data_IF_088077966505
#
_entry.id   IF_088077966505
#
_cell.length_a   1.000
_cell.length_b   1.000
_cell.length_c   1.000
_cell.angle_alpha   90.00
_cell.angle_beta   90.00
_cell.angle_gamma   90.00
#
_symmetry.space_group_name_H-M   'P 1'
#
loop_
_entity.id
_entity.type
_entity.pdbx_description
1 polymer ?
#
# COMPACT_ATOMS: atom_id res chain seq x y z
N UNK A 1 13.84 -12.30 17.53
CA UNK A 1 12.95 -12.06 17.40
C UNK A 1 12.08 -12.96 17.11
N UNK A 2 11.99 -14.62 17.94
CA UNK A 2 11.60 -15.79 17.30
C UNK A 2 9.68 -15.86 17.14
N UNK A 3 9.71 -14.52 16.93
CA UNK A 3 7.88 -14.47 16.68
C UNK A 3 7.02 -15.95 15.98
N UNK A 4 7.94 -16.15 14.56
CA UNK A 4 7.25 -17.42 13.91
C UNK A 4 7.26 -18.14 14.65
N UNK A 5 7.58 -18.67 15.87
CA UNK A 5 7.46 -19.77 16.86
C UNK A 5 6.34 -19.94 17.88
N UNK A 6 5.69 -18.56 17.98
CA UNK A 6 4.40 -18.25 18.67
C UNK A 6 2.87 -19.39 18.09
N UNK A 7 2.10 -19.50 18.74
CA UNK A 7 1.14 -20.25 18.64
C UNK A 7 -0.10 -18.77 18.04
N UNK A 8 -1.51 -18.37 17.27
CA UNK A 8 -2.13 -18.23 17.16
C UNK A 8 -2.31 -16.87 17.60
N UNK A 9 -3.03 -17.16 19.12
CA UNK A 9 -3.19 -16.47 20.26
C UNK A 9 -2.06 -15.45 20.41
N UNK A 10 -0.75 -16.39 20.94
CA UNK A 10 0.15 -15.48 21.76
C UNK A 10 0.53 -14.51 20.21
N UNK A 11 0.98 -14.34 19.44
CA UNK A 11 1.12 -13.87 17.70
C UNK A 11 0.17 -12.90 17.89
N UNK A 12 -1.22 -12.66 17.61
CA UNK A 12 -2.07 -11.34 18.07
C UNK A 12 -1.95 -10.52 19.11
N UNK A 13 -1.35 -11.20 20.29
CA UNK A 13 -1.65 -10.64 21.56
C UNK A 13 -0.03 -9.49 21.44
N UNK A 14 0.95 -10.00 21.16
CA UNK A 14 2.05 -9.82 20.82
C UNK A 14 2.10 -8.55 19.79
N UNK A 15 1.27 -8.20 18.68
CA UNK A 15 1.70 -7.46 17.74
C UNK A 15 0.40 -6.36 18.55
N UNK A 16 -0.41 -6.60 18.90
CA UNK A 16 -1.46 -5.80 19.03
C UNK A 16 -0.68 -5.05 20.45
N UNK A 17 -0.03 -5.40 21.52
CA UNK A 17 1.07 -4.73 22.18
C UNK A 17 1.89 -3.92 21.60
N UNK A 18 2.81 -4.27 20.99
CA UNK A 18 3.59 -3.91 20.02
C UNK A 18 3.14 -2.90 19.25
N UNK A 19 1.84 -2.86 18.48
CA UNK A 19 1.33 -1.52 17.81
C UNK A 19 0.94 -0.26 18.61
N UNK A 20 0.64 -0.63 19.77
CA UNK A 20 0.00 0.19 20.85
C UNK A 20 1.41 0.89 21.33
N UNK A 21 2.94 0.10 21.70
CA UNK A 21 4.31 0.49 22.13
C UNK A 21 4.34 1.26 21.04
N UNK A 22 4.38 0.88 20.00
CA UNK A 22 4.71 1.65 18.81
C UNK A 22 3.80 3.42 18.55
N UNK A 23 2.68 2.59 19.33
CA UNK A 23 1.75 4.56 19.01
C UNK A 23 2.39 5.28 20.23
N UNK A 24 2.98 5.12 21.30
CA UNK A 24 3.26 5.34 22.24
C UNK A 24 4.91 5.92 22.17
N UNK A 25 5.24 5.31 21.46
CA UNK A 25 7.02 5.72 20.89
C UNK A 25 7.02 6.88 20.29
N UNK A 26 5.96 6.69 19.06
CA UNK A 26 5.25 7.75 17.62
C UNK A 26 4.82 9.28 18.29
N UNK A 27 4.11 9.29 19.39
CA UNK A 27 3.36 10.60 19.79
C UNK A 27 4.31 11.46 20.50
N UNK A 28 5.17 10.64 21.07
CA UNK A 28 6.73 11.83 21.39
C UNK A 28 6.70 13.06 19.89
N UNK A 29 5.98 14.21 20.04
CA UNK A 29 6.01 14.92 19.05
C UNK A 29 7.86 15.88 19.07
N UNK A 30 8.59 15.67 19.93
CA UNK A 30 9.97 16.03 20.14
C UNK A 30 11.07 15.32 19.20
N UNK A 31 10.88 14.09 19.71
CA UNK A 31 11.60 12.93 19.13
C UNK A 31 10.43 11.61 18.87
N UNK A 32 10.02 11.26 17.87
CA UNK A 32 9.65 10.15 17.53
C UNK A 32 10.02 8.94 17.36
N UNK A 33 10.16 8.22 18.33
CA UNK A 33 10.88 6.85 17.74
C UNK A 33 10.31 5.58 17.09
N UNK A 34 11.08 5.46 15.92
CA UNK A 34 10.42 4.37 15.43
C UNK A 34 10.91 2.57 15.09
N UNK A 35 11.37 2.67 16.73
CA UNK A 35 11.85 1.34 17.23
C UNK A 35 10.81 -0.47 16.88
N UNK A 36 9.66 0.17 17.73
CA UNK A 36 8.55 -0.61 17.86
C UNK A 36 7.94 -0.80 16.10
N UNK A 37 7.93 0.55 15.37
CA UNK A 37 7.65 0.36 14.03
C UNK A 37 8.52 -0.39 13.20
N UNK A 38 9.40 -0.41 13.68
CA UNK A 38 10.58 -1.48 12.87
C UNK A 38 10.81 -2.98 13.33
N UNK A 39 10.43 -3.11 14.61
CA UNK A 39 10.30 -4.46 14.87
C UNK A 39 8.45 -4.88 14.12
N UNK A 40 7.50 -3.88 13.88
CA UNK A 40 7.03 -4.50 13.22
C UNK A 40 6.71 -5.01 11.59
N UNK A 41 7.81 -4.25 11.46
CA UNK A 41 8.15 -4.80 9.90
C UNK A 41 8.96 -6.01 9.77
N UNK A 42 9.71 -6.30 11.00
CA UNK A 42 10.66 -7.87 11.21
C UNK A 42 9.47 -8.82 11.24
N UNK A 43 8.58 -8.83 12.16
CA UNK A 43 7.64 -9.56 12.72
C UNK A 43 6.78 -9.76 11.25
N UNK A 44 6.59 -8.68 10.65
CA UNK A 44 5.50 -9.06 9.60
C UNK A 44 6.50 -9.78 8.21
N UNK A 45 7.79 -9.31 8.24
CA UNK A 45 8.30 -10.26 7.22
C UNK A 45 8.54 -11.88 7.43
N UNK A 46 8.50 -12.04 9.12
CA UNK A 46 9.03 -13.46 9.31
C UNK A 46 7.58 -14.65 9.03
N UNK A 47 6.28 -13.76 9.28
CA UNK A 47 5.04 -14.40 9.38
C UNK A 47 4.08 -14.59 8.40
N UNK A 48 4.68 -13.96 7.47
CA UNK A 48 4.02 -13.79 6.01
C UNK A 48 3.74 -15.38 5.03
N UNK A 49 4.40 -16.23 5.85
CA UNK A 49 4.18 -17.45 5.39
C UNK A 49 3.61 -18.49 6.11
N UNK A 50 2.84 -17.73 7.27
CA UNK A 50 1.69 -18.85 7.74
C UNK A 50 0.60 -19.18 7.32
N UNK A 51 0.26 -19.98 7.53
CA UNK A 51 -1.55 -20.58 7.65
C UNK A 51 -2.10 -19.08 7.32
N UNK A 52 -2.96 -19.07 5.74
CA UNK A 52 -3.67 -17.94 5.67
C UNK A 52 -4.49 -16.88 6.84
N UNK A 53 -5.25 -17.85 6.80
CA UNK A 53 -6.52 -17.61 7.99
C UNK A 53 -5.87 -16.93 9.76
N UNK A 54 -4.85 -17.43 9.73
CA UNK A 54 -3.59 -16.53 10.90
C UNK A 54 -3.33 -15.56 10.11
N UNK A 55 -2.48 -15.45 9.13
CA UNK A 55 -2.12 -14.16 8.45
C UNK A 55 -3.25 -13.39 8.15
N UNK A 56 -4.33 -13.65 8.00
CA UNK A 56 -4.82 -11.95 7.71
C UNK A 56 -5.81 -11.61 8.97
N UNK A 57 -5.55 -12.53 10.15
CA UNK A 57 -5.94 -11.77 11.51
C UNK A 57 -4.65 -10.40 12.18
N UNK A 58 -3.63 -11.56 11.35
CA UNK A 58 -2.36 -10.55 12.09
C UNK A 58 -2.12 -9.39 11.28
N UNK A 59 -2.25 -9.45 9.93
CA UNK A 59 -2.05 -8.16 9.05
C UNK A 59 -3.54 -7.43 9.70
N UNK A 60 -4.51 -7.65 9.90
CA UNK A 60 -5.47 -6.84 9.98
C UNK A 60 -5.31 -6.09 11.37
N UNK A 61 -4.32 -6.94 12.18
CA UNK A 61 -4.31 -5.90 13.40
C UNK A 61 -2.76 -4.50 12.86
N UNK A 62 -2.39 -5.48 11.98
CA UNK A 62 -1.03 -4.53 11.44
C UNK A 62 -1.25 -2.83 10.69
N UNK A 63 -2.18 -3.36 9.72
CA UNK A 63 -2.82 -2.64 8.84
C UNK A 63 -3.51 -1.19 8.86
N UNK A 64 -4.48 -1.02 10.75
CA UNK A 64 -4.90 -0.64 11.46
C UNK A 64 -3.29 0.45 11.82
N UNK A 65 -2.55 -0.14 12.10
CA UNK A 65 -1.80 0.58 12.92
C UNK A 65 -0.56 1.36 11.89
N UNK A 66 -0.49 0.52 10.43
CA UNK A 66 0.25 1.19 9.37
C UNK A 66 -0.66 2.39 8.85
N UNK A 67 -1.91 2.34 8.48
CA UNK A 67 -2.54 3.21 8.56
C UNK A 67 -3.07 4.35 9.54
N UNK A 68 -3.03 4.42 10.54
CA UNK A 68 -2.18 5.89 11.67
C UNK A 68 -1.18 6.28 11.78
N UNK A 69 -0.69 5.20 11.61
CA UNK A 69 0.99 6.16 11.19
C UNK A 69 1.63 7.08 10.15
N UNK A 70 0.61 6.46 8.79
CA UNK A 70 0.54 7.01 7.67
C UNK A 70 -0.58 8.50 7.48
N UNK A 71 -1.27 9.02 8.91
CA UNK A 71 -1.71 10.02 9.77
C UNK A 71 -1.05 10.52 10.50
N UNK A 72 0.19 10.37 10.34
CA UNK A 72 1.40 11.06 11.51
C UNK A 72 1.38 12.72 11.10
N UNK A 73 1.98 13.42 12.12
CA UNK A 73 2.10 14.71 11.67
C UNK A 73 3.52 14.99 11.00
N UNK A 74 4.34 14.11 11.50
CA UNK A 74 6.01 14.35 11.21
C UNK A 74 5.68 13.38 9.49
N UNK A 75 6.47 14.29 8.45
CA UNK A 75 6.23 13.40 7.43
C UNK A 75 7.24 12.46 7.67
N UNK A 76 8.41 12.15 8.22
CA UNK A 76 9.28 11.01 7.53
C UNK A 76 8.87 10.18 9.01
N UNK A 77 8.07 10.13 9.68
CA UNK A 77 6.91 8.50 10.24
C UNK A 77 6.19 8.21 9.49
N UNK A 78 5.88 8.73 8.18
CA UNK A 78 4.78 8.81 7.19
C UNK A 78 5.81 7.84 6.39
N UNK A 79 6.32 8.50 6.02
CA UNK A 79 7.07 7.63 4.56
C UNK A 79 7.83 6.71 5.02
N UNK A 80 8.59 6.79 6.52
CA UNK A 80 8.99 5.13 6.90
C UNK A 80 7.87 4.07 7.33
N UNK A 81 6.32 4.80 7.50
CA UNK A 81 5.65 3.51 7.10
C UNK A 81 5.15 3.28 5.71
N UNK A 82 5.27 4.38 4.75
CA UNK A 82 5.27 3.53 3.28
C UNK A 82 6.19 3.04 2.97
N UNK A 83 7.16 3.74 3.51
CA UNK A 83 8.27 2.81 2.82
C UNK A 83 8.44 1.26 3.28
N UNK A 84 7.97 1.07 4.31
CA UNK A 84 7.87 -0.28 5.41
C UNK A 84 7.18 -1.42 4.51
N UNK A 85 5.84 -0.47 4.17
CA UNK A 85 4.66 -1.56 3.22
C UNK A 85 5.25 -1.42 2.19
N UNK A 86 6.36 -0.82 1.15
CA UNK A 86 6.43 -0.71 -0.18
C UNK A 86 7.65 -2.34 0.14
N UNK A 87 8.76 -2.47 1.13
CA UNK A 87 9.36 -3.43 1.41
C UNK A 87 8.45 -5.12 1.67
N UNK A 88 7.46 -4.87 2.46
CA UNK A 88 6.92 -6.24 2.48
C UNK A 88 6.02 -6.27 1.50
N UNK A 89 5.60 -5.40 0.63
CA UNK A 89 5.00 -6.01 -0.79
C UNK A 89 5.71 -6.57 -1.78
N UNK A 90 6.84 -6.39 -1.22
CA UNK A 90 7.81 -6.71 -2.66
C UNK A 90 7.94 -8.01 -2.47
N UNK A 91 8.18 -8.55 -1.20
CA UNK A 91 8.22 -9.73 -0.96
C UNK A 91 6.88 -10.46 -0.65
N UNK A 92 5.65 -9.85 -0.27
CA UNK A 92 4.25 -10.69 -0.21
C UNK A 92 4.03 -11.10 -1.59
N UNK A 93 4.29 -10.01 -2.41
CA UNK A 93 3.74 -10.35 -4.19
C UNK A 93 4.14 -11.91 -4.85
N UNK A 94 5.57 -12.21 -4.28
CA UNK A 94 6.32 -13.10 -4.63
C UNK A 94 5.96 -14.55 -4.73
N UNK A 95 4.96 -14.46 -3.27
CA UNK A 95 3.48 -15.54 -2.66
C UNK A 95 2.62 -15.53 -3.61
N UNK A 96 2.57 -16.69 -4.07
CA UNK A 96 1.60 -17.17 -5.19
C UNK A 96 -0.12 -16.86 -4.56
N UNK A 97 -0.82 -16.37 -5.14
CA UNK A 97 -2.16 -15.93 -4.72
C UNK A 97 -2.98 -16.98 -5.62
N UNK A 98 -3.54 -17.54 -4.77
CA UNK A 98 -4.27 -18.93 -5.28
C UNK A 98 -5.51 -18.63 -5.70
N UNK A 99 -6.34 -18.32 -7.03
CA UNK A 99 -7.65 -18.22 -7.94
C UNK A 99 -8.30 -18.28 -6.27
N UNK A 100 -9.40 -17.32 -6.67
CA UNK A 100 -10.99 -16.68 -5.52
C UNK A 100 -10.17 -15.96 -4.48
N UNK A 101 -9.19 -15.54 -4.41
CA UNK A 101 -8.61 -15.09 -2.96
C UNK A 101 -8.26 -13.43 -2.82
N UNK A 102 -8.28 -13.58 -2.22
CA UNK A 102 -7.92 -11.49 -2.24
C UNK A 102 -6.87 -10.85 -1.11
N UNK A 103 -5.83 -11.80 -0.86
CA UNK A 103 -4.87 -11.39 -0.07
C UNK A 103 -3.81 -10.68 -0.69
N UNK A 104 -3.48 -10.20 -1.69
CA UNK A 104 -2.71 -9.28 -1.93
C UNK A 104 -4.07 -7.84 -2.03
N UNK A 105 -5.02 -7.75 -2.44
CA UNK A 105 -5.90 -6.79 -1.90
C UNK A 105 -5.94 -6.58 -0.59
N UNK A 106 -6.28 -7.31 0.07
CA UNK A 106 -6.03 -6.89 1.72
C UNK A 106 -4.82 -6.74 1.95
N UNK A 107 -3.65 -6.87 1.83
CA UNK A 107 -2.44 -6.43 1.83
C UNK A 107 -1.96 -4.99 1.62
N UNK A 108 -2.37 -4.75 -0.15
CA UNK A 108 -2.14 -3.67 -0.47
C UNK A 108 -2.86 -2.74 0.06
N UNK A 109 -4.30 -2.68 0.70
CA UNK A 109 -5.32 -1.93 1.11
C UNK A 109 -4.47 -0.53 2.10
N UNK A 110 -3.62 -0.64 2.87
CA UNK A 110 -3.09 0.13 3.48
C UNK A 110 -2.72 1.68 2.84
N UNK A 111 -1.46 1.06 1.76
CA UNK A 111 -1.31 2.55 0.61
C UNK A 111 -2.28 2.81 0.26
N UNK A 112 -3.49 2.32 -0.12
CA UNK A 112 -5.32 3.38 -0.69
C UNK A 112 -5.35 4.17 0.34
N UNK A 113 -5.57 3.46 1.44
CA UNK A 113 -6.43 4.51 2.51
C UNK A 113 -5.36 5.48 2.97
N UNK A 114 -3.79 5.48 3.03
CA UNK A 114 -3.05 6.05 3.34
C UNK A 114 -3.18 7.58 2.60
N UNK A 115 -3.50 7.23 1.21
CA UNK A 115 -3.48 8.03 0.01
C UNK A 115 -4.70 8.83 -0.07
N UNK A 116 -5.74 7.71 0.36
CA UNK A 116 -7.30 8.80 0.59
C UNK A 116 -6.79 9.38 1.66
N UNK A 117 -6.47 9.45 2.64
CA UNK A 117 -6.19 10.29 3.86
C UNK A 117 -5.43 11.54 3.45
N UNK A 118 -4.82 11.56 2.48
CA UNK A 118 -3.47 12.63 2.22
C UNK A 118 -4.15 13.13 0.83
N UNK A 119 -5.25 12.74 0.48
CA UNK A 119 -5.37 13.53 -0.95
C UNK A 119 -5.79 14.48 -1.17
N UNK A 120 -6.11 15.26 -0.26
CA UNK A 120 -6.55 16.94 -0.13
C UNK A 120 -5.47 17.26 0.73
N UNK A 121 -4.31 16.91 1.42
CA UNK A 121 -3.33 17.31 2.36
C UNK A 121 -2.60 18.24 1.13
N UNK A 122 -2.15 19.07 1.71
CA UNK A 122 -0.85 20.06 1.58
C UNK A 122 0.81 19.46 1.18
N UNK A 123 0.88 18.01 1.93
CA UNK A 123 1.80 17.32 1.83
C UNK A 123 1.93 16.48 0.62
N UNK A 124 2.52 17.28 -0.60
CA UNK A 124 2.31 16.43 -1.83
C UNK A 124 3.46 15.39 -1.41
N UNK A 125 4.36 15.15 -0.99
CA UNK A 125 5.38 14.39 -0.74
C UNK A 125 5.42 12.81 -0.78
N UNK A 126 4.07 13.07 0.61
CA UNK A 126 2.98 11.53 0.81
C UNK A 126 2.56 11.10 -0.51
N UNK A 127 1.75 11.81 -1.26
CA UNK A 127 1.25 11.57 -2.54
C UNK A 127 2.11 10.73 -3.43
N UNK A 128 3.22 11.65 -3.74
CA UNK A 128 4.62 11.76 -4.73
C UNK A 128 4.91 9.69 -4.19
N UNK A 129 5.22 10.01 -3.08
CA UNK A 129 6.14 8.44 -2.87
C UNK A 129 4.98 7.50 -3.02
N UNK A 130 3.74 7.18 -2.43
CA UNK A 130 2.69 6.20 -2.78
C UNK A 130 2.59 6.05 -4.48
N UNK A 131 2.52 7.22 -4.86
CA UNK A 131 2.90 6.74 -6.77
C UNK A 131 3.65 6.25 -7.09
N UNK A 132 4.80 6.49 -6.58
CA UNK A 132 6.11 6.05 -7.06
C UNK A 132 6.64 4.51 -6.42
N UNK A 133 5.60 4.25 -5.23
CA UNK A 133 5.87 2.74 -4.69
C UNK A 133 4.84 2.20 -5.63
N UNK A 134 3.83 2.49 -5.97
CA UNK A 134 2.82 1.61 -6.73
C UNK A 134 3.08 1.79 -8.18
N UNK A 135 3.63 2.54 -8.93
CA UNK A 135 4.24 2.54 -10.19
C UNK A 135 5.47 1.62 -9.80
N UNK A 136 6.47 1.38 -9.26
CA UNK A 136 7.19 0.67 -8.93
C UNK A 136 7.28 -0.96 -9.02
N UNK A 137 5.71 -1.13 -8.46
CA UNK A 137 5.33 -2.24 -8.10
C UNK A 137 4.49 -2.45 -9.82
N UNK A 138 3.89 -1.92 -10.19
CA UNK A 138 3.60 -2.20 -12.05
C UNK A 138 5.08 -2.69 -12.79
N UNK A 139 5.95 -2.11 -12.83
CA UNK A 139 6.71 -1.79 -13.82
C UNK A 139 7.54 -3.33 -13.35
N UNK A 140 7.94 -3.38 -11.74
CA UNK A 140 8.83 -4.78 -11.63
C UNK A 140 7.89 -6.02 -10.99
N UNK A 141 6.74 -6.30 -10.51
CA UNK A 141 5.87 -6.71 -10.25
C UNK A 141 4.93 -7.71 -10.98
N UNK A 142 4.27 -6.73 -12.24
CA UNK A 142 3.47 -7.12 -13.03
C UNK A 142 2.45 -8.40 -13.09
N UNK A 143 3.50 -8.71 -13.16
CA UNK A 143 3.47 -10.82 -13.32
C UNK A 143 3.14 -11.67 -12.16
N UNK A 144 3.12 -10.52 -10.98
CA UNK A 144 3.09 -11.09 -9.54
C UNK A 144 2.14 -10.71 -8.99
N UNK A 145 1.06 -9.58 -9.70
CA UNK A 145 -0.10 -9.09 -9.35
C UNK A 145 -1.27 -9.60 -9.89
N UNK A 146 -2.30 -9.60 -8.64
CA UNK A 146 -3.24 -10.96 -9.42
C UNK A 146 -4.49 -10.09 -8.72
N UNK A 147 -4.93 -10.38 -7.37
CA UNK A 147 -6.41 -9.37 -6.52
C UNK A 147 -5.62 -8.11 -6.30
N UNK A 148 -4.60 -8.27 -6.11
CA UNK A 148 -3.88 -6.50 -5.90
C UNK A 148 -4.21 -5.29 -7.40
N UNK A 149 -4.34 -5.82 -8.29
CA UNK A 149 -4.91 -4.81 -9.61
C UNK A 149 -5.88 -3.98 -9.21
N UNK A 150 -6.97 -4.46 -8.14
CA UNK A 150 -7.65 -4.00 -7.91
C UNK A 150 -7.55 -2.02 -6.89
N UNK A 151 -6.64 -2.68 -6.24
CA UNK A 151 -6.34 -1.69 -5.28
C UNK A 151 -5.12 -0.50 -5.98
N UNK A 152 -4.43 -1.18 -6.84
CA UNK A 152 -3.38 -0.55 -7.57
C UNK A 152 -4.59 0.66 -8.12
N UNK A 153 -5.46 0.05 -8.85
CA UNK A 153 -6.51 0.46 -10.13
C UNK A 153 -7.40 2.03 -9.13
N UNK A 154 -7.61 1.46 -7.79
CA UNK A 154 -8.50 2.55 -7.19
C UNK A 154 -7.20 3.55 -6.77
N UNK A 155 -6.36 3.39 -6.42
CA UNK A 155 -5.05 4.38 -6.14
C UNK A 155 -5.42 5.50 -7.14
N UNK A 156 -4.92 4.77 -8.55
CA UNK A 156 -4.93 5.73 -9.60
C UNK A 156 -6.13 6.08 -10.00
N UNK A 157 -6.92 5.68 -9.32
CA UNK A 157 -8.20 6.59 -9.71
C UNK A 157 -8.33 7.46 -8.51
N UNK A 158 -8.03 7.85 -7.49
CA UNK A 158 -7.65 8.80 -6.29
C UNK A 158 -6.78 9.70 -7.12
N UNK A 159 -5.66 9.28 -7.65
CA UNK A 159 -4.93 10.46 -8.04
C UNK A 159 -4.91 11.15 -9.43
N UNK A 160 -5.92 10.35 -10.56
CA UNK A 160 -6.57 10.83 -11.73
C UNK A 160 -7.28 12.31 -11.13
N UNK A 161 -8.11 12.48 -9.94
CA UNK A 161 -8.75 13.89 -9.92
C UNK A 161 -7.88 14.84 -8.87
N UNK A 162 -6.13 14.44 -8.95
CA UNK A 162 -5.71 15.36 -8.39
C UNK A 162 -4.83 16.74 -8.76
N UNK A 163 -4.72 17.84 -8.14
CA UNK A 163 -3.93 18.78 -8.65
C UNK A 163 -3.02 18.79 -9.14
N UNK A 164 -2.45 18.29 -8.99
CA UNK A 164 -1.36 17.75 -9.25
C UNK A 164 -0.51 16.74 -10.19
N UNK A 165 -0.42 17.90 -11.90
CA UNK A 165 -0.62 17.01 -12.96
C UNK A 165 0.37 16.24 -13.20
N UNK A 166 1.77 16.45 -12.35
CA UNK A 166 3.12 15.29 -13.01
C UNK A 166 2.44 13.90 -12.01
N UNK A 167 1.72 13.62 -10.93
CA UNK A 167 1.38 13.11 -10.52
C UNK A 167 0.34 11.81 -10.94
N UNK A 168 -0.59 12.93 -11.56
CA UNK A 168 -2.11 12.40 -12.65
C UNK A 168 -0.94 11.95 -14.10
N UNK A 169 0.35 12.90 -14.58
CA UNK A 169 0.62 11.94 -15.79
C UNK A 169 1.34 10.71 -15.42
N UNK A 170 2.33 10.85 -14.13
CA UNK A 170 2.65 9.83 -13.70
C UNK A 170 2.16 8.53 -13.49
N UNK A 171 1.04 8.49 -12.91
CA UNK A 171 -0.32 7.40 -12.37
C UNK A 171 -0.51 6.84 -13.80
N UNK A 172 -1.07 7.55 -14.89
CA UNK A 172 -1.56 7.37 -15.74
C UNK A 172 -0.10 6.60 -17.09
N UNK A 173 1.12 6.95 -16.96
CA UNK A 173 1.86 6.53 -17.91
C UNK A 173 2.10 5.33 -17.29
N UNK A 174 1.67 4.94 -15.71
CA UNK A 174 2.16 3.58 -15.71
C UNK A 174 0.98 2.74 -15.48
N UNK A 175 -0.09 3.27 -16.05
CA UNK A 175 -1.23 2.47 -15.78
C UNK A 175 -1.35 1.47 -17.36
N UNK A 176 -0.91 3.19 -18.64
CA UNK A 176 -1.17 2.39 -19.82
C UNK A 176 0.08 1.81 -20.14
N UNK A 177 1.47 1.57 -19.73
CA UNK A 177 2.42 0.50 -19.37
C UNK A 177 1.50 -0.72 -19.14
N UNK A 178 1.63 -0.63 -17.69
CA UNK A 178 0.53 -1.88 -17.48
C UNK A 178 0.13 -2.47 -18.49
N UNK A 179 -1.19 -2.01 -18.67
CA UNK A 179 -2.56 -2.50 -19.30
C UNK A 179 -1.59 -2.80 -20.84
N UNK A 180 -0.62 -1.88 -21.70
CA UNK A 180 -0.18 -2.32 -23.14
C UNK A 180 0.71 -3.63 -22.54
N UNK A 181 1.44 -3.88 -21.71
CA UNK A 181 2.24 -5.28 -21.52
C UNK A 181 1.63 -6.04 -21.16
N UNK A 182 0.83 -6.06 -19.82
CA UNK A 182 -0.08 -6.80 -18.92
C UNK A 182 -0.96 -7.10 -19.22
N UNK A 183 -2.03 -6.31 -20.12
CA UNK A 183 -3.40 -6.57 -20.32
C UNK A 183 -4.26 -7.55 -20.00
N UNK A 184 -3.49 -9.45 -19.85
CA UNK A 184 -4.29 -10.24 -19.47
C UNK A 184 -4.43 -10.42 -17.99
N UNK A 185 -3.30 -9.53 -17.24
CA UNK A 185 -3.52 -9.65 -15.73
C UNK A 185 -4.11 -8.57 -14.92
N UNK A 186 -4.71 -7.72 -16.00
CA UNK A 186 -5.78 -6.70 -15.61
C UNK A 186 -7.02 -7.41 -15.48
N UNK A 187 -7.53 -8.39 -16.41
CA UNK A 187 -8.71 -8.55 -16.85
C UNK A 187 -9.60 -8.78 -15.65
N UNK A 188 -8.91 -9.94 -14.60
CA UNK A 188 -10.43 -9.56 -13.81
C UNK A 188 -10.54 -8.68 -12.69
N UNK A 189 -9.56 -7.56 -12.99
CA UNK A 189 -9.85 -6.01 -12.40
C UNK A 189 -10.75 -4.82 -13.94
N UNK A 190 -11.20 -5.34 -14.77
CA UNK A 190 -11.82 -4.77 -15.48
C UNK A 190 -13.23 -3.46 -15.79
N UNK A 191 -13.34 -3.66 -14.53
CA UNK A 191 -14.61 -2.86 -14.08
C UNK A 191 -13.94 -1.46 -13.35
N UNK A 192 -12.94 -1.72 -12.43
CA UNK A 192 -12.38 -0.80 -11.95
C UNK A 192 -10.76 -0.41 -12.69
N UNK A 193 -10.42 -0.74 -13.45
CA UNK A 193 -9.84 -0.47 -14.99
C UNK A 193 -11.13 0.83 -15.73
N UNK A 194 -11.77 0.03 -16.07
CA UNK A 194 -12.88 1.67 -16.73
C UNK A 194 -13.12 2.42 -15.82
N UNK A 195 -13.63 2.28 -14.93
CA UNK A 195 -13.20 3.27 -13.73
C UNK A 195 -12.40 4.22 -13.52
N UNK A 196 -11.39 3.55 -13.26
CA UNK A 196 -9.94 4.61 -13.63
C UNK A 196 -9.94 4.90 -14.31
N UNK A 197 -10.08 4.90 -15.78
CA UNK A 197 -10.12 5.58 -17.20
C UNK A 197 -10.57 6.38 -17.18
N UNK A 198 -12.27 6.45 -16.97
CA UNK A 198 -13.27 7.56 -17.12
C UNK A 198 -12.59 8.62 -16.02
N UNK A 199 -12.25 7.99 -14.77
CA UNK A 199 -11.62 9.23 -13.84
C UNK A 199 -10.57 10.27 -14.72
N UNK A 200 -9.46 9.40 -15.25
CA UNK A 200 -8.45 10.00 -15.95
C UNK A 200 -9.22 11.25 -17.00
N UNK A 201 -9.99 10.64 -17.63
CA UNK A 201 -10.74 11.33 -18.70
C UNK A 201 -11.63 12.69 -18.43
N UNK A 202 -12.15 12.56 -17.23
CA UNK A 202 -12.34 13.58 -16.66
C UNK A 202 -11.47 14.89 -16.17
N UNK A 203 -10.54 14.77 -15.64
CA UNK A 203 -9.57 15.21 -14.95
C UNK A 203 -9.23 16.36 -16.45
N UNK A 204 -9.34 17.97 -16.12
CA UNK A 204 -9.32 19.25 -16.79
C UNK A 204 -8.07 19.76 -17.23
N UNK A 205 -7.12 18.90 -17.07
CA UNK A 205 -5.37 18.79 -16.92
C UNK A 205 -5.07 17.83 -17.62
N UNK A 206 -5.77 17.15 -18.94
CA UNK A 206 -5.41 16.04 -19.81
C UNK A 206 -5.03 16.48 -20.74
N UNK A 207 -5.18 17.56 -21.12
CA UNK A 207 -4.80 18.18 -22.54
C UNK A 207 -3.75 18.63 -22.15
N UNK A 208 -2.99 18.64 -21.35
CA UNK A 208 -1.42 19.28 -21.47
C UNK A 208 -0.09 17.98 -21.09
N UNK A 209 -1.01 16.50 -20.68
CA UNK A 209 -0.15 15.35 -20.86
C UNK A 209 0.06 14.63 -21.87
N UNK A 210 -0.92 14.89 -22.96
CA UNK A 210 -1.00 14.24 -24.48
C UNK A 210 -0.37 14.59 -25.36
N UNK A 211 0.87 15.80 -25.03
CA UNK A 211 2.08 15.88 -26.09
C UNK A 211 2.96 15.33 -25.86
#
# INVERSE_FOLDING_TARGET
MQSENLNQNAIIDFIKNLCRVSGDELADEDNPKKFCLQKLVEVASLNMNRVRFQWSKIWETMEEHFVSVGSHKNLNVVIYAIDSLRQLADKFLEIEERKNFSQQKMFLKPFESIMLNNIHSRQKDIKEYIVMCIAALCHQKAQFIRSGWEVILNIFSLVAQDQETHLVAQSFKSLHHAVNNNSSLIEESFIQLINCLGKFSHNPHHSENAQ
#
